data_IF_091265341705
#
_entry.id   IF_091265341705
#
_cell.length_a   1.000
_cell.length_b   1.000
_cell.length_c   1.000
_cell.angle_alpha   90.00
_cell.angle_beta   90.00
_cell.angle_gamma   90.00
#
_symmetry.space_group_name_H-M   'P 1'
#
loop_
_entity.id
_entity.type
_entity.pdbx_description
1 polymer ?
#
# COMPACT_ATOMS: atom_id res chain seq x y z
N UNK A 1 20.05 -0.08 6.12
CA UNK A 1 19.46 -1.54 6.45
C UNK A 1 18.21 -1.12 5.04
N UNK A 2 17.77 -1.75 4.38
CA UNK A 2 16.52 -2.19 3.34
C UNK A 2 15.46 -2.61 4.03
N UNK A 3 14.39 -1.63 3.71
CA UNK A 3 13.32 -1.77 4.21
C UNK A 3 12.11 -2.38 3.44
N UNK A 4 11.34 -2.81 3.99
CA UNK A 4 10.32 -3.44 2.28
C UNK A 4 8.69 -3.95 2.83
N UNK A 5 7.37 -3.79 2.42
CA UNK A 5 6.71 -4.16 2.33
C UNK A 5 6.40 -5.83 1.48
N UNK A 6 6.21 -6.53 2.10
CA UNK A 6 6.25 -7.93 1.32
C UNK A 6 4.67 -9.00 2.02
N UNK A 7 4.19 -8.64 0.60
CA UNK A 7 2.66 -9.47 0.99
C UNK A 7 3.22 -11.19 0.33
N UNK A 8 2.61 -11.83 0.96
CA UNK A 8 2.34 -13.44 1.66
C UNK A 8 1.39 -14.64 1.33
N UNK A 9 1.09 -15.60 0.26
CA UNK A 9 0.54 -16.53 0.75
C UNK A 9 0.84 -17.33 1.50
N UNK A 10 -0.26 -17.69 2.46
CA UNK A 10 0.32 -19.13 3.40
C UNK A 10 -1.02 -19.80 3.29
N UNK A 11 -0.90 -21.16 3.39
CA UNK A 11 -1.73 -22.15 3.48
C UNK A 11 -2.45 -22.16 5.01
N UNK A 12 -3.91 -22.32 5.32
CA UNK A 12 -4.67 -22.14 5.87
C UNK A 12 -3.91 -23.61 6.97
N UNK A 13 -3.53 -24.31 6.14
CA UNK A 13 -2.83 -25.34 6.93
C UNK A 13 -1.65 -25.30 8.22
N UNK A 14 -1.88 -25.46 9.21
CA UNK A 14 -0.76 -25.22 10.02
C UNK A 14 0.60 -25.14 10.17
N UNK A 15 1.37 -26.58 9.33
CA UNK A 15 2.54 -26.67 8.70
C UNK A 15 2.78 -25.87 7.30
N UNK A 16 2.05 -24.59 6.61
CA UNK A 16 2.10 -24.27 5.77
C UNK A 16 3.30 -22.88 5.84
N UNK A 17 4.28 -22.75 4.86
CA UNK A 17 5.07 -21.55 5.43
C UNK A 17 4.58 -20.55 4.12
N UNK A 18 4.65 -19.13 4.43
CA UNK A 18 4.34 -18.00 3.80
C UNK A 18 5.10 -18.50 2.75
N UNK A 19 4.46 -18.04 1.75
CA UNK A 19 5.44 -17.98 -0.05
C UNK A 19 5.23 -16.45 -0.45
N UNK A 20 6.28 -15.66 -0.89
CA UNK A 20 6.25 -14.30 -0.89
C UNK A 20 5.73 -13.91 -2.10
N UNK A 21 5.11 -12.99 -2.39
CA UNK A 21 4.28 -12.81 -3.59
C UNK A 21 5.03 -11.67 -4.34
N UNK A 22 4.96 -10.78 -3.49
CA UNK A 22 5.36 -8.95 -4.22
C UNK A 22 6.41 -8.59 -3.21
N UNK A 23 7.17 -7.58 -3.42
CA UNK A 23 8.03 -6.92 -2.63
C UNK A 23 7.60 -5.62 -3.07
N UNK A 24 7.69 -4.20 -2.22
CA UNK A 24 8.12 -3.13 -2.40
C UNK A 24 8.80 -2.85 -1.22
N UNK A 25 10.29 -1.40 -2.53
CA UNK A 25 11.07 -1.15 -1.45
C UNK A 25 10.00 0.07 -0.04
N UNK A 26 10.84 0.76 0.35
CA UNK A 26 10.63 1.57 1.51
C UNK A 26 10.37 3.14 0.42
N UNK A 27 10.60 3.32 -1.21
CA UNK A 27 11.09 4.14 -1.67
C UNK A 27 9.40 4.47 -2.36
N UNK A 28 8.99 3.66 -2.20
CA UNK A 28 7.39 3.04 -3.13
C UNK A 28 6.32 3.32 -2.39
N UNK A 29 5.50 4.17 -3.03
CA UNK A 29 4.16 4.90 -2.54
C UNK A 29 3.37 3.87 -1.53
N UNK A 30 3.58 2.67 -2.53
CA UNK A 30 2.60 1.75 -1.35
C UNK A 30 3.31 1.01 -0.15
N UNK A 31 4.32 1.41 -0.12
CA UNK A 31 4.77 1.00 0.92
C UNK A 31 4.35 2.43 2.58
N UNK A 32 4.66 3.68 2.11
CA UNK A 32 4.33 4.35 2.72
C UNK A 32 2.73 4.40 3.24
N UNK A 33 1.82 4.14 2.16
CA UNK A 33 0.39 3.99 2.47
C UNK A 33 -0.16 2.77 3.27
N UNK A 34 0.68 1.69 3.22
CA UNK A 34 0.65 0.59 4.15
C UNK A 34 1.13 0.70 5.19
N UNK A 35 2.51 1.35 5.53
CA UNK A 35 2.71 1.68 6.94
C UNK A 35 2.40 2.69 7.41
N UNK A 36 1.55 3.87 7.16
CA UNK A 36 0.66 4.64 7.79
C UNK A 36 -0.45 4.47 8.26
N UNK A 37 -0.81 2.88 7.82
CA UNK A 37 -2.37 2.32 8.01
C UNK A 37 -2.10 1.28 8.93
N UNK A 38 -1.82 0.32 8.63
CA UNK A 38 -1.44 -1.10 9.12
C UNK A 38 -0.08 -0.89 10.14
N UNK A 39 -0.64 -0.82 11.19
CA UNK A 39 -0.05 -1.31 12.28
C UNK A 39 0.40 -2.62 12.50
N UNK A 40 1.80 -3.31 12.67
CA UNK A 40 1.54 -4.84 12.61
C UNK A 40 1.52 -5.11 13.85
N UNK A 41 0.88 -6.09 14.16
CA UNK A 41 0.53 -7.04 15.31
C UNK A 41 1.45 -7.93 15.45
N UNK A 42 2.29 -7.28 16.84
CA UNK A 42 3.97 -8.08 17.22
C UNK A 42 2.95 -9.90 18.12
N UNK A 43 3.31 -10.61 17.09
CA UNK A 43 2.44 -12.07 17.44
C UNK A 43 3.45 -12.74 17.81
N UNK A 44 4.10 -12.64 19.45
CA UNK A 44 5.02 -13.81 20.28
C UNK A 44 6.33 -12.80 20.49
N UNK A 45 7.06 -13.75 20.81
CA UNK A 45 8.42 -12.79 21.34
C UNK A 45 9.38 -13.71 20.66
N UNK A 46 9.42 -13.75 19.12
CA UNK A 46 10.11 -14.30 18.22
C UNK A 46 10.88 -13.35 17.70
N UNK A 47 11.78 -13.72 17.47
CA UNK A 47 12.76 -12.84 16.41
C UNK A 47 12.89 -12.98 15.05
N UNK A 48 11.80 -14.12 15.15
CA UNK A 48 11.28 -14.58 13.17
C UNK A 48 10.29 -13.57 12.84
N UNK A 49 10.44 -12.94 11.41
CA UNK A 49 9.65 -12.39 10.46
C UNK A 49 8.34 -12.19 11.02
N UNK A 50 7.18 -10.80 11.36
CA UNK A 50 5.87 -10.65 12.02
C UNK A 50 5.37 -10.52 10.73
N UNK A 51 4.58 -11.64 10.91
CA UNK A 51 3.23 -11.35 9.46
C UNK A 51 1.97 -10.71 10.28
N UNK A 52 1.31 -9.63 9.40
CA UNK A 52 -0.04 -9.41 9.55
C UNK A 52 -0.69 -10.30 8.45
N UNK A 53 -2.20 -10.62 9.11
CA UNK A 53 -2.89 -11.18 8.17
C UNK A 53 -3.97 -10.44 8.17
N UNK A 54 -3.92 -9.70 6.42
CA UNK A 54 -4.85 -8.80 6.19
C UNK A 54 -5.99 -9.06 6.48
N UNK A 55 -7.02 -8.05 6.28
CA UNK A 55 -8.43 -8.12 6.38
C UNK A 55 -8.68 -7.24 5.06
N UNK A 56 -9.93 -7.89 4.52
CA UNK A 56 -10.84 -6.68 3.60
C UNK A 56 -10.82 -5.10 3.89
N UNK A 57 -11.46 -5.21 5.41
CA UNK A 57 -11.42 -3.81 5.87
C UNK A 57 -10.05 -3.11 6.33
N UNK A 58 -9.02 -3.81 6.71
CA UNK A 58 -7.78 -3.09 6.83
C UNK A 58 -7.00 -2.47 5.11
N UNK A 59 -7.68 -3.47 4.27
CA UNK A 59 -6.99 -2.83 2.55
C UNK A 59 -8.03 -2.04 2.17
N UNK A 60 -9.17 -1.67 2.81
CA UNK A 60 -10.54 -0.68 2.31
C UNK A 60 -9.35 0.53 3.25
N UNK A 61 -9.02 0.58 4.08
CA UNK A 61 -8.77 1.52 5.05
C UNK A 61 -7.45 2.28 4.06
N UNK A 62 -6.30 1.11 3.72
CA UNK A 62 -5.32 2.04 2.71
C UNK A 62 -5.69 2.09 1.44
N UNK A 63 -7.24 2.04 0.57
CA UNK A 63 -7.65 2.69 -0.08
C UNK A 63 -8.03 4.13 0.10
N UNK A 64 -8.68 4.19 0.76
CA UNK A 64 -9.56 5.08 1.77
C UNK A 64 -8.57 6.34 1.50
N UNK A 65 -7.19 6.09 2.18
CA UNK A 65 -5.97 6.77 2.53
C UNK A 65 -5.46 7.64 1.20
N UNK A 66 -5.63 6.24 0.24
CA UNK A 66 -4.74 6.67 -1.14
C UNK A 66 -5.55 7.58 -2.14
N UNK A 67 -6.93 7.18 -1.70
CA UNK A 67 -8.04 8.20 -2.47
C UNK A 67 -8.39 9.53 -1.77
N UNK A 68 -8.24 9.34 -0.21
CA UNK A 68 -7.85 10.79 0.36
C UNK A 68 -6.71 11.53 -0.31
N UNK A 69 -5.45 11.34 -0.21
CA UNK A 69 -4.55 11.99 -0.88
C UNK A 69 -4.53 12.12 -2.10
N UNK A 70 -5.13 11.21 -3.21
CA UNK A 70 -5.78 11.74 -4.22
C UNK A 70 -6.45 13.10 -4.70
N UNK A 71 -7.16 12.90 -3.83
CA UNK A 71 -7.92 14.27 -3.58
C UNK A 71 -6.88 15.47 -3.80
N UNK A 72 -6.55 15.65 -2.48
CA UNK A 72 -5.62 16.88 -2.09
C UNK A 72 -4.58 17.06 -2.81
N UNK A 73 -4.01 15.68 -3.54
CA UNK A 73 -3.03 15.78 -4.61
C UNK A 73 -3.47 16.92 -5.76
N UNK A 74 -4.83 16.51 -6.80
CA UNK A 74 -5.18 16.80 -7.30
C UNK A 74 -5.86 18.45 -6.95
N UNK A 75 -6.03 18.41 -6.05
CA UNK A 75 -6.72 19.85 -5.33
C UNK A 75 -5.55 20.97 -5.80
N UNK A 76 -4.45 20.54 -5.02
CA UNK A 76 -2.98 21.17 -5.46
C UNK A 76 -2.59 21.39 -6.87
N UNK A 77 -2.17 20.70 -7.41
CA UNK A 77 -2.50 20.76 -8.83
C UNK A 77 -3.29 21.75 -9.67
N UNK A 78 -4.47 21.70 -9.19
CA UNK A 78 -5.56 22.76 -9.71
C UNK A 78 -4.56 24.10 -9.34
N UNK A 79 -4.65 24.28 -8.10
CA UNK A 79 -4.42 25.77 -7.56
C UNK A 79 -3.07 26.01 -8.21
N UNK A 80 -1.92 25.29 -8.21
CA UNK A 80 -0.44 25.82 -8.45
C UNK A 80 -0.75 25.77 -10.49
N UNK A 81 -1.52 25.15 -11.23
CA UNK A 81 -1.92 25.63 -12.25
C UNK A 81 -2.36 26.97 -12.16
N UNK A 82 -3.82 27.41 -11.88
CA UNK A 82 -3.87 28.63 -11.31
C UNK A 82 -3.31 29.95 -10.99
N UNK A 83 -2.42 29.29 -10.71
CA UNK A 83 -1.48 30.67 -10.11
C UNK A 83 0.46 30.75 -10.91
N UNK A 84 0.34 29.64 -12.24
CA UNK A 84 1.56 28.83 -12.47
C UNK A 84 2.09 30.09 -13.50
N UNK A 85 1.50 31.34 -13.78
CA UNK A 85 1.63 32.43 -15.11
C UNK A 85 3.12 33.07 -14.48
N UNK A 86 3.78 32.90 -15.50
CA UNK A 86 5.32 33.29 -15.86
C UNK A 86 6.07 32.63 -14.59
N UNK A 87 6.03 31.67 -13.65
CA UNK A 87 6.41 32.01 -12.70
C UNK A 87 7.25 30.10 -12.84
N UNK A 88 8.65 29.50 -13.03
CA UNK A 88 9.42 29.25 -13.51
C UNK A 88 9.26 27.87 -12.29
N UNK A 89 8.91 28.32 -10.55
CA UNK A 89 9.44 27.66 -9.92
C UNK A 89 7.88 26.61 -9.62
N UNK A 90 6.70 27.91 -9.83
CA UNK A 90 5.17 26.95 -10.05
C UNK A 90 5.52 25.78 -10.93
N UNK A 91 6.80 26.13 -12.08
CA UNK A 91 6.33 24.74 -13.02
C UNK A 91 7.05 23.40 -12.60
N UNK A 92 7.74 23.62 -11.85
CA UNK A 92 8.29 22.52 -11.28
C UNK A 92 7.43 21.97 -10.43
N UNK A 93 6.87 22.38 -9.19
CA UNK A 93 5.95 22.03 -8.36
C UNK A 93 4.51 21.30 -8.96
N UNK A 94 4.36 21.91 -9.74
CA UNK A 94 3.26 20.93 -11.28
C UNK A 94 3.69 19.57 -11.67
N UNK A 95 4.90 19.51 -11.83
CA UNK A 95 5.54 18.66 -12.60
C UNK A 95 5.88 17.66 -11.42
N UNK A 96 6.09 18.06 -10.50
CA UNK A 96 6.47 16.89 -8.59
C UNK A 96 4.80 16.36 -8.92
N UNK A 97 3.66 17.24 -9.14
CA UNK A 97 2.33 16.88 -8.28
C UNK A 97 2.20 16.14 -9.22
N UNK A 98 2.18 16.12 -10.48
CA UNK A 98 1.71 15.23 -11.20
C UNK A 98 2.35 14.24 -11.54
N UNK A 99 3.50 13.66 -10.73
CA UNK A 99 4.10 12.62 -11.20
C UNK A 99 3.77 11.90 -9.41
N UNK A 100 3.21 12.45 -8.55
CA UNK A 100 2.90 12.22 -7.53
C UNK A 100 1.71 11.63 -7.66
N UNK A 101 0.86 12.05 -8.46
CA UNK A 101 -0.63 11.88 -8.88
C UNK A 101 -0.66 10.54 -9.70
N UNK A 102 0.28 10.34 -10.15
CA UNK A 102 0.89 9.42 -11.10
C UNK A 102 1.17 7.54 -10.41
N UNK A 103 1.96 8.28 -9.24
CA UNK A 103 2.53 7.25 -8.22
C UNK A 103 0.90 6.69 -7.50
N UNK A 104 0.24 7.66 -6.99
CA UNK A 104 -0.96 7.01 -6.25
C UNK A 104 -1.60 6.58 -7.21
N UNK A 105 -2.09 6.97 -8.30
CA UNK A 105 -3.25 6.27 -9.38
C UNK A 105 -2.37 4.40 -9.25
N UNK A 106 -1.14 4.71 -9.59
CA UNK A 106 -0.50 3.06 -9.27
C UNK A 106 -0.77 2.16 -7.93
N UNK A 107 -0.67 2.90 -7.23
CA UNK A 107 -0.53 2.13 -5.59
C UNK A 107 -2.02 1.66 -5.73
N UNK A 108 -3.45 2.74 -6.06
CA UNK A 108 -4.23 2.71 -5.73
C UNK A 108 -4.61 1.14 -6.38
N UNK A 109 -4.55 1.24 -8.01
CA UNK A 109 -4.29 -0.20 -8.68
C UNK A 109 -3.64 -1.45 -8.03
N UNK A 110 -2.56 -1.14 -7.72
CA UNK A 110 -1.89 -2.27 -6.76
C UNK A 110 -2.77 -3.07 -5.51
N UNK A 111 -3.05 -1.90 -4.96
CA UNK A 111 -3.67 -2.37 -3.65
C UNK A 111 -5.66 -2.80 -3.70
N UNK A 112 -5.91 -2.47 -4.52
CA UNK A 112 -7.43 -3.27 -5.08
C UNK A 112 -7.18 -4.19 -5.68
N UNK A 113 -6.21 -4.82 -6.16
CA UNK A 113 -5.50 -6.44 -6.50
C UNK A 113 -4.93 -6.77 -5.12
N UNK A 114 -4.89 -6.34 -4.22
CA UNK A 114 -4.51 -7.05 -2.91
C UNK A 114 -5.56 -7.15 -2.26
N UNK A 115 -6.12 -5.93 -2.13
CA UNK A 115 -8.04 -6.47 -2.04
C UNK A 115 -8.41 -7.43 -2.58
N UNK A 116 -8.44 -7.47 -3.48
CA UNK A 116 -9.58 -8.57 -4.06
C UNK A 116 -8.86 -10.08 -3.62
N UNK A 117 -7.35 -10.40 -3.61
CA UNK A 117 -6.71 -11.71 -3.15
C UNK A 117 -7.27 -11.71 -2.01
N UNK A 118 -7.31 -10.89 -1.09
CA UNK A 118 -7.81 -10.93 0.57
C UNK A 118 -9.30 -11.11 0.79
N UNK A 119 -9.71 -10.64 -0.51
CA UNK A 119 -11.46 -11.03 -0.43
C UNK A 119 -11.53 -12.16 -0.88
N UNK A 120 -11.16 -12.76 -1.74
CA UNK A 120 -10.96 -14.00 -2.18
C UNK A 120 -10.38 -15.01 -0.98
N UNK A 121 -9.25 -15.20 -0.24
CA UNK A 121 -8.92 -15.34 0.61
C UNK A 121 -9.88 -15.78 2.07
N UNK A 122 -10.67 -15.02 2.40
CA UNK A 122 -11.76 -14.89 3.00
C UNK A 122 -12.82 -15.87 3.49
N UNK A 123 -13.04 -16.28 2.16
CA UNK A 123 -13.95 -17.39 2.01
C UNK A 123 -13.41 -18.46 2.48
N UNK A 124 -14.25 -19.36 3.32
CA UNK A 124 -14.06 -20.72 4.11
C UNK A 124 -13.75 -21.67 3.23
N UNK A 125 -14.29 -21.64 1.52
CA UNK A 125 -13.01 -22.86 0.92
C UNK A 125 -11.95 -22.42 0.59
N UNK A 126 -11.33 -21.22 0.97
CA UNK A 126 -10.10 -20.53 -0.02
C UNK A 126 -8.98 -20.94 1.05
N UNK A 127 -8.23 -22.27 0.48
CA UNK A 127 -7.06 -22.81 1.21
C UNK A 127 -5.82 -22.16 1.57
N UNK A 128 -6.00 -20.48 1.50
CA UNK A 128 -4.85 -19.72 1.39
C UNK A 128 -5.47 -18.38 2.01
N UNK A 129 -4.37 -18.25 3.15
CA UNK A 129 -4.67 -16.32 3.58
C UNK A 129 -3.20 -15.45 3.07
N UNK A 130 -3.93 -14.03 3.21
CA UNK A 130 -2.84 -13.07 2.76
C UNK A 130 -2.34 -12.86 3.61
N UNK A 131 -1.04 -12.51 3.71
CA UNK A 131 -0.36 -11.91 4.68
C UNK A 131 0.69 -11.18 4.48
N UNK A 132 1.07 -9.80 5.24
CA UNK A 132 1.92 -8.62 4.83
C UNK A 132 3.09 -8.75 6.15
N UNK A 133 4.45 -8.05 5.68
CA UNK A 133 5.11 -7.92 6.56
C UNK A 133 5.94 -6.61 6.27
N UNK A 134 5.74 -5.54 7.72
CA UNK A 134 6.32 -4.38 7.29
C UNK A 134 7.78 -4.19 8.09
N UNK A 135 8.67 -3.69 6.92
CA UNK A 135 9.98 -4.19 7.59
C UNK A 135 10.46 -2.83 8.62
#
# INVERSE_FOLDING_TARGET
>A
MSSYLTFYAKSKDECGKPIPLVSYSRNNEIYQQFNNTIHPVYIGNSDECQYTKLTVEQVDSVIKEIESELRKAKFRLEEYTKHASGNMDMVEYIIEQKEYIEDLEYTLHRTMFIRELVSDSSYSWSKHEILCNID
#
